data_IF_127169247701
#
_entry.id   IF_127169247701
#
_cell.length_a   1.000
_cell.length_b   1.000
_cell.length_c   1.000
_cell.angle_alpha   90.00
_cell.angle_beta   90.00
_cell.angle_gamma   90.00
#
_symmetry.space_group_name_H-M   'P 1'
#
loop_
_entity.id
_entity.type
_entity.pdbx_description
1 polymer ?
#
# COMPACT_ATOMS: atom_id res chain seq x y z
N UNK A 1 69.29 14.84 15.32
CA UNK A 1 68.74 15.97 16.03
C UNK A 1 67.24 15.90 16.26
N UNK A 2 66.35 16.62 17.19
CA UNK A 2 65.23 15.90 17.70
C UNK A 2 64.31 17.20 16.64
N UNK A 3 63.18 16.92 17.06
CA UNK A 3 62.08 16.03 17.99
C UNK A 3 61.08 15.90 16.86
N UNK A 4 59.89 14.79 17.60
CA UNK A 4 58.59 14.66 17.19
C UNK A 4 57.66 15.71 17.56
N UNK A 5 56.61 16.38 17.14
CA UNK A 5 55.47 17.31 17.23
C UNK A 5 54.83 16.18 17.74
N UNK A 6 53.98 17.16 19.04
CA UNK A 6 52.65 16.75 19.89
C UNK A 6 51.71 17.86 19.87
N UNK A 7 50.80 17.62 19.57
CA UNK A 7 49.88 18.72 19.74
C UNK A 7 48.82 18.66 20.73
N UNK A 8 48.05 19.55 21.70
CA UNK A 8 48.10 19.41 23.17
C UNK A 8 46.25 18.47 22.99
N UNK A 9 45.95 18.72 23.95
CA UNK A 9 44.94 18.27 24.65
C UNK A 9 44.69 18.63 26.00
N UNK A 10 43.69 19.36 26.76
CA UNK A 10 42.12 19.86 26.23
C UNK A 10 41.66 19.85 27.56
N UNK A 11 41.65 20.67 28.41
CA UNK A 11 41.40 20.45 30.07
C UNK A 11 39.37 20.01 30.00
N UNK A 12 39.07 18.64 29.80
CA UNK A 12 38.13 17.28 30.16
C UNK A 12 38.44 16.53 29.68
N UNK A 13 38.20 14.96 31.01
CA UNK A 13 39.11 14.36 31.20
C UNK A 13 40.50 14.43 31.82
N UNK A 14 40.64 15.24 31.57
CA UNK A 14 41.99 16.54 31.91
C UNK A 14 41.65 17.55 32.44
N UNK A 15 41.09 17.47 34.08
CA UNK A 15 40.33 18.32 35.02
C UNK A 15 41.53 17.86 35.96
N UNK A 16 42.29 17.40 36.69
CA UNK A 16 42.75 16.51 37.85
C UNK A 16 44.29 16.14 37.55
N UNK A 17 44.92 16.37 39.09
CA UNK A 17 46.32 16.60 39.26
C UNK A 17 46.98 15.23 38.38
N UNK A 18 48.28 15.32 38.29
CA UNK A 18 48.82 15.06 37.19
C UNK A 18 49.84 13.93 37.30
N UNK A 19 49.97 13.20 39.08
CA UNK A 19 50.67 12.39 39.31
C UNK A 19 50.17 10.79 39.19
N UNK A 20 49.14 10.28 38.47
CA UNK A 20 48.87 8.69 38.29
C UNK A 20 49.98 9.06 36.46
N UNK A 21 50.58 8.47 35.52
CA UNK A 21 50.56 7.93 34.35
C UNK A 21 49.41 7.37 33.63
N UNK A 22 48.65 8.60 33.76
CA UNK A 22 47.10 7.75 32.64
C UNK A 22 47.85 7.87 30.97
N UNK A 23 47.80 6.63 30.29
CA UNK A 23 48.26 6.57 29.66
C UNK A 23 47.06 7.09 28.26
N UNK A 24 46.94 7.90 27.77
CA UNK A 24 46.46 8.34 26.15
C UNK A 24 46.21 7.32 24.87
N UNK A 25 45.71 5.76 25.19
CA UNK A 25 46.13 5.25 23.63
C UNK A 25 45.25 5.78 22.74
N UNK A 26 45.65 6.43 21.65
CA UNK A 26 44.98 6.27 20.75
C UNK A 26 44.12 5.22 19.92
N UNK A 27 42.86 4.80 20.32
CA UNK A 27 42.45 3.71 19.72
C UNK A 27 41.83 3.55 18.26
N UNK A 28 42.27 3.44 17.56
CA UNK A 28 41.93 3.62 15.99
C UNK A 28 40.48 2.41 15.61
N UNK A 29 39.22 3.15 15.39
CA UNK A 29 38.05 2.14 14.90
C UNK A 29 38.68 1.06 13.99
N UNK A 30 38.46 -0.17 14.50
CA UNK A 30 38.63 -0.92 13.17
C UNK A 30 37.88 -1.23 12.15
N UNK A 31 37.94 -0.78 10.76
CA UNK A 31 37.29 -0.40 9.62
C UNK A 31 36.52 -2.21 8.90
N UNK A 32 35.20 -2.59 8.82
CA UNK A 32 34.56 -3.58 8.14
C UNK A 32 34.49 -3.25 7.03
N UNK A 33 34.55 -4.44 5.98
CA UNK A 33 33.66 -3.93 4.50
C UNK A 33 31.95 -3.96 4.73
N UNK A 34 31.16 -2.82 4.04
CA UNK A 34 29.95 -2.79 4.38
C UNK A 34 29.59 -2.86 2.82
N UNK A 35 28.35 -3.69 2.63
CA UNK A 35 27.75 -3.48 1.61
C UNK A 35 26.28 -2.90 1.56
N UNK A 36 25.48 -2.04 1.60
CA UNK A 36 24.20 -1.85 1.20
C UNK A 36 23.40 -2.57 0.22
N UNK A 37 22.36 -3.44 0.69
CA UNK A 37 21.78 -3.90 -0.29
C UNK A 37 19.77 -4.31 -0.48
N UNK A 38 19.94 -2.37 0.14
CA UNK A 38 18.56 -1.94 0.05
C UNK A 38 17.65 -1.01 -1.59
N UNK A 39 18.73 -1.10 -2.55
CA UNK A 39 18.08 -0.52 -3.84
C UNK A 39 16.50 -0.86 -4.23
N UNK A 40 16.44 -2.40 -3.92
CA UNK A 40 15.28 -2.82 -4.47
C UNK A 40 14.17 -1.96 -3.82
N UNK A 41 14.38 -1.25 -2.71
CA UNK A 41 13.40 -0.40 -1.93
C UNK A 41 13.47 1.05 -2.22
N UNK A 42 14.85 1.56 -3.32
CA UNK A 42 15.06 2.87 -3.38
C UNK A 42 13.84 2.97 -4.59
N UNK A 43 12.85 4.23 -4.42
CA UNK A 43 12.26 4.34 -5.48
C UNK A 43 12.45 5.94 -6.08
N UNK A 44 12.82 5.75 -7.11
CA UNK A 44 13.39 6.57 -7.69
C UNK A 44 12.35 7.90 -8.75
N UNK A 45 11.70 6.95 -9.10
CA UNK A 45 10.36 7.53 -9.49
C UNK A 45 9.08 7.43 -8.79
N UNK A 46 8.62 8.40 -8.50
CA UNK A 46 6.84 8.57 -7.93
C UNK A 46 6.12 8.85 -8.86
N UNK A 47 5.25 7.70 -9.42
CA UNK A 47 4.11 7.90 -10.04
C UNK A 47 3.04 7.74 -9.60
N UNK A 48 2.26 8.85 -9.22
CA UNK A 48 0.63 8.54 -8.73
C UNK A 48 -0.55 8.66 -9.17
N UNK A 49 -0.33 7.85 -10.63
CA UNK A 49 -1.59 7.92 -11.22
C UNK A 49 -2.18 6.57 -11.64
N UNK A 50 -1.35 5.72 -10.78
CA UNK A 50 -1.69 4.27 -10.64
C UNK A 50 -2.25 3.59 -9.71
N UNK A 51 -3.99 3.08 -9.76
CA UNK A 51 -4.55 2.48 -9.00
C UNK A 51 -3.99 1.36 -8.28
N UNK A 52 -3.80 0.84 -7.00
CA UNK A 52 -3.67 -0.31 -6.20
C UNK A 52 -3.76 -1.93 -7.22
N UNK A 53 -4.36 -2.09 -8.11
CA UNK A 53 -4.60 -3.46 -8.54
C UNK A 53 -3.71 -4.19 -9.30
N UNK A 54 -2.82 -3.36 -9.67
CA UNK A 54 -1.66 -4.14 -10.11
C UNK A 54 -0.36 -4.98 -8.66
N UNK A 55 -0.46 -3.95 -8.00
CA UNK A 55 0.25 -4.76 -6.65
C UNK A 55 -0.89 -6.02 -6.47
N UNK A 56 -1.80 -6.12 -6.13
CA UNK A 56 -2.40 -7.45 -5.95
C UNK A 56 -2.30 -8.50 -7.20
N UNK A 57 -2.07 -8.22 -8.02
CA UNK A 57 -1.72 -8.93 -9.30
C UNK A 57 -0.73 -9.82 -9.23
N UNK A 58 0.39 -8.87 -9.22
CA UNK A 58 1.57 -9.59 -9.35
C UNK A 58 2.23 -10.03 -7.77
N UNK A 59 1.59 -9.71 -6.45
CA UNK A 59 1.42 -10.28 -5.14
C UNK A 59 1.45 -11.87 -5.70
N UNK A 60 -0.32 -11.73 -6.22
CA UNK A 60 -0.65 -13.51 -6.29
C UNK A 60 -0.22 -14.10 -7.29
N UNK A 61 0.42 -13.49 -8.36
CA UNK A 61 1.12 -14.49 -9.60
C UNK A 61 2.57 -15.01 -9.18
N UNK A 62 3.28 -14.29 -8.26
CA UNK A 62 4.69 -14.41 -7.60
C UNK A 62 4.43 -15.73 -6.32
N UNK A 63 3.51 -14.83 -5.72
CA UNK A 63 3.09 -16.17 -4.21
C UNK A 63 2.37 -17.51 -4.86
N UNK A 64 1.85 -17.55 -5.86
CA UNK A 64 1.10 -18.77 -6.71
C UNK A 64 1.84 -19.81 -7.00
N UNK A 65 3.06 -19.31 -8.20
CA UNK A 65 4.16 -19.97 -8.47
C UNK A 65 4.92 -20.67 -7.37
N UNK A 66 5.14 -20.23 -5.91
CA UNK A 66 5.46 -20.85 -5.19
C UNK A 66 4.57 -21.90 -3.98
N UNK A 67 3.36 -21.36 -4.61
CA UNK A 67 3.08 -22.38 -3.36
C UNK A 67 2.67 -23.42 -4.25
N UNK A 68 2.06 -23.64 -5.63
CA UNK A 68 1.73 -24.39 -6.58
C UNK A 68 2.70 -25.71 -6.39
N UNK A 69 4.15 -25.28 -6.31
CA UNK A 69 5.57 -26.23 -5.89
C UNK A 69 5.45 -26.80 -4.58
N UNK A 70 5.08 -26.10 -3.18
CA UNK A 70 4.90 -26.96 -2.61
C UNK A 70 3.28 -27.60 -2.05
N UNK A 71 2.85 -27.45 -2.55
CA UNK A 71 1.60 -28.03 -2.80
C UNK A 71 1.56 -29.74 -3.53
N UNK A 72 2.50 -29.51 -4.67
CA UNK A 72 2.72 -31.06 -5.42
C UNK A 72 3.58 -31.51 -4.37
N UNK A 73 4.40 -31.28 -3.76
CA UNK A 73 5.62 -31.16 -2.55
C UNK A 73 5.19 -32.25 -1.41
N UNK A 74 4.01 -31.63 -1.55
CA UNK A 74 2.83 -32.31 0.08
C UNK A 74 2.11 -33.34 -0.09
N UNK A 75 1.10 -32.51 -1.04
CA UNK A 75 0.27 -33.42 -1.66
C UNK A 75 0.49 -34.24 -2.61
N UNK A 76 1.49 -34.34 -3.37
CA UNK A 76 1.53 -35.16 -4.39
C UNK A 76 0.86 -34.49 -5.96
N UNK A 77 0.77 -35.25 -7.04
CA UNK A 77 -0.01 -35.19 -8.54
C UNK A 77 -1.44 -35.27 -8.36
N UNK A 78 -2.04 -35.69 -7.44
CA UNK A 78 -3.37 -36.20 -7.70
C UNK A 78 -4.33 -35.11 -6.95
N UNK A 79 -4.03 -34.02 -6.84
CA UNK A 79 -4.92 -32.98 -6.35
C UNK A 79 -4.89 -31.91 -7.27
N UNK A 80 -5.87 -31.68 -7.95
CA UNK A 80 -6.11 -30.98 -8.92
C UNK A 80 -6.65 -29.49 -8.40
N UNK A 81 -5.83 -28.27 -8.94
CA UNK A 81 -5.58 -27.04 -8.29
C UNK A 81 -6.52 -25.99 -9.47
N UNK A 82 -7.93 -25.83 -8.88
CA UNK A 82 -8.98 -25.50 -9.22
C UNK A 82 -9.21 -24.03 -9.28
N UNK A 83 -9.71 -22.91 -10.25
CA UNK A 83 -9.79 -21.81 -9.91
C UNK A 83 -11.40 -21.72 -9.32
N UNK A 84 -11.29 -20.89 -8.06
CA UNK A 84 -12.17 -20.63 -7.72
C UNK A 84 -13.91 -20.33 -8.58
N UNK A 85 -13.80 -19.81 -9.51
CA UNK A 85 -14.99 -19.82 -10.22
C UNK A 85 -15.30 -20.79 -11.26
N UNK A 86 -14.29 -22.15 -10.91
CA UNK A 86 -14.25 -22.91 -11.68
C UNK A 86 -14.83 -24.10 -10.50
N UNK A 87 -15.84 -24.01 -9.61
CA UNK A 87 -16.50 -24.28 -8.51
C UNK A 87 -17.77 -24.68 -9.05
N UNK A 88 -18.40 -25.95 -8.69
CA UNK A 88 -20.04 -26.44 -9.00
C UNK A 88 -19.92 -26.59 -7.70
N UNK A 89 -21.40 -26.11 -7.75
CA UNK A 89 -22.58 -26.36 -5.98
C UNK A 89 -23.24 -27.60 -6.33
N UNK A 90 -23.01 -28.17 -7.42
CA UNK A 90 -24.18 -29.78 -7.31
C UNK A 90 -23.09 -30.87 -7.80
N UNK A 91 -21.85 -30.87 -8.20
CA UNK A 91 -20.77 -32.14 -7.85
C UNK A 91 -20.38 -32.53 -7.09
N UNK A 92 -20.16 -33.69 -6.66
CA UNK A 92 -19.77 -34.42 -5.63
C UNK A 92 -18.24 -34.25 -5.38
N UNK A 93 -18.00 -33.88 -3.96
CA UNK A 93 -16.78 -33.09 -3.46
C UNK A 93 -15.39 -33.38 -3.75
N UNK A 94 -15.07 -33.51 -5.02
CA UNK A 94 -13.68 -33.48 -5.52
C UNK A 94 -13.00 -32.92 -4.76
N UNK A 95 -11.50 -33.47 -3.39
CA UNK A 95 -11.01 -32.52 -2.30
C UNK A 95 -9.96 -31.95 -4.06
N UNK A 96 -10.36 -30.72 -4.31
CA UNK A 96 -9.28 -29.53 -5.09
C UNK A 96 -8.29 -28.77 -4.09
N UNK A 97 -7.77 -28.13 -4.66
CA UNK A 97 -6.90 -26.91 -3.82
C UNK A 97 -6.71 -25.64 -4.95
N UNK A 98 -7.27 -24.68 -3.57
CA UNK A 98 -7.22 -23.20 -4.50
C UNK A 98 -6.11 -22.54 -3.68
N UNK A 99 -5.90 -21.17 -4.62
CA UNK A 99 -4.62 -20.61 -4.36
C UNK A 99 -5.37 -19.30 -4.73
N UNK A 100 -5.29 -18.37 -3.57
CA UNK A 100 -5.59 -17.09 -3.85
C UNK A 100 -5.00 -15.47 -2.55
N UNK A 101 -5.65 -14.80 -2.65
CA UNK A 101 -5.33 -14.16 -1.62
C UNK A 101 -6.76 -13.75 -0.58
N UNK A 102 -6.02 -14.19 0.84
CA UNK A 102 -7.56 -14.17 1.84
C UNK A 102 -7.38 -12.17 1.50
N UNK A 103 -8.80 -12.26 2.03
CA UNK A 103 -9.35 -10.75 2.32
C UNK A 103 -9.84 -11.15 3.82
N UNK A 104 -9.84 -10.07 4.83
CA UNK A 104 -10.67 -10.28 5.99
C UNK A 104 -11.91 -9.08 6.20
N UNK A 105 -12.58 -8.90 6.08
CA UNK A 105 -14.08 -7.91 6.39
C UNK A 105 -13.98 -8.07 7.70
N UNK A 106 -13.83 -6.66 8.33
CA UNK A 106 -14.07 -5.84 9.86
C UNK A 106 -14.74 -4.83 9.41
N UNK A 107 -16.21 -5.02 10.33
CA UNK A 107 -17.19 -3.97 10.94
C UNK A 107 -16.36 -2.64 10.89
N UNK A 108 -15.73 -2.67 12.11
CA UNK A 108 -15.14 -1.70 12.87
C UNK A 108 -13.75 -0.93 11.83
N UNK A 109 -13.62 -1.38 10.60
CA UNK A 109 -12.83 -0.44 9.66
C UNK A 109 -12.89 0.47 9.58
N UNK A 110 -12.19 1.63 9.86
CA UNK A 110 -12.74 2.90 9.31
C UNK A 110 -12.79 3.01 7.92
N UNK A 111 -13.85 3.57 7.19
CA UNK A 111 -14.13 3.79 5.50
C UNK A 111 -14.89 5.20 5.35
N UNK A 112 -13.40 5.64 4.60
CA UNK A 112 -13.74 6.92 4.39
C UNK A 112 -14.91 7.76 3.84
N UNK A 113 -15.43 6.45 2.84
CA UNK A 113 -17.11 6.97 2.61
C UNK A 113 -18.59 6.92 3.52
N UNK A 114 -17.77 6.25 4.62
CA UNK A 114 -18.74 6.33 6.13
C UNK A 114 -18.28 7.75 6.57
N UNK A 115 -17.54 7.71 6.61
CA UNK A 115 -17.08 8.93 7.46
C UNK A 115 -17.24 10.86 6.92
N UNK A 116 -17.20 10.58 5.51
CA UNK A 116 -17.87 11.71 4.72
C UNK A 116 -19.26 11.69 4.45
N UNK A 117 -19.75 10.79 4.87
CA UNK A 117 -21.54 10.56 4.74
C UNK A 117 -21.67 10.67 6.56
N UNK A 118 -21.01 10.79 7.52
CA UNK A 118 -21.57 10.88 9.07
C UNK A 118 -21.17 12.26 8.96
N UNK A 119 -20.14 12.73 8.34
CA UNK A 119 -19.66 13.93 8.45
C UNK A 119 -20.32 14.61 6.99
N UNK A 120 -21.22 15.59 7.63
CA UNK A 120 -21.64 16.15 6.33
C UNK A 120 -20.73 17.09 6.02
N UNK A 121 -20.00 17.13 4.86
CA UNK A 121 -19.08 17.60 4.77
C UNK A 121 -18.85 18.90 4.39
N UNK A 122 -18.06 19.98 4.89
CA UNK A 122 -18.19 21.58 4.52
C UNK A 122 -16.79 21.54 3.42
N UNK A 123 -17.28 20.60 2.26
CA UNK A 123 -16.81 20.85 0.95
C UNK A 123 -17.37 21.87 0.33
N UNK A 124 -16.97 22.94 0.73
CA UNK A 124 -17.10 24.53 0.21
C UNK A 124 -18.60 24.65 -0.42
N UNK A 125 -19.51 25.06 0.40
CA UNK A 125 -21.11 24.51 -0.03
C UNK A 125 -20.91 25.46 -0.98
N UNK A 126 -20.41 26.58 -1.45
CA UNK A 126 -20.69 27.43 -3.05
C UNK A 126 -20.29 26.40 -3.95
N UNK A 127 -19.42 25.68 -4.07
CA UNK A 127 -19.34 24.78 -5.47
C UNK A 127 -20.28 23.78 -5.53
N UNK A 128 -20.66 22.89 -4.39
CA UNK A 128 -21.90 22.40 -4.20
C UNK A 128 -23.42 22.72 -4.88
N UNK A 129 -23.93 23.86 -3.99
CA UNK A 129 -24.98 25.05 -5.04
C UNK A 129 -24.48 25.69 -6.33
N UNK A 130 -23.12 25.73 -6.50
CA UNK A 130 -22.95 26.45 -8.02
C UNK A 130 -23.65 25.49 -8.90
N UNK A 131 -22.79 23.78 -9.04
CA UNK A 131 -23.28 22.46 -9.75
C UNK A 131 -25.00 21.94 -9.22
N UNK A 132 -25.05 22.35 -8.17
CA UNK A 132 -26.74 21.73 -8.04
C UNK A 132 -27.72 22.63 -8.73
N UNK A 133 -27.65 24.46 -9.21
CA UNK A 133 -28.32 25.23 -9.59
C UNK A 133 -28.29 25.25 -11.38
N UNK A 134 -27.00 24.69 -11.31
CA UNK A 134 -26.92 24.78 -12.98
C UNK A 134 -27.50 23.39 -13.63
N UNK A 135 -27.66 22.19 -12.88
CA UNK A 135 -27.48 21.04 -12.82
C UNK A 135 -29.44 21.02 -12.80
N UNK A 136 -30.18 21.78 -11.95
CA UNK A 136 -31.44 22.06 -11.63
C UNK A 136 -32.17 22.53 -12.93
N UNK A 137 -31.32 24.05 -13.38
CA UNK A 137 -31.91 24.67 -14.44
C UNK A 137 -31.79 23.45 -15.61
N UNK A 138 -30.80 22.75 -15.64
CA UNK A 138 -30.57 22.38 -17.16
C UNK A 138 -31.75 20.92 -17.45
N UNK A 139 -32.27 20.38 -15.86
CA UNK A 139 -32.99 19.59 -16.24
C UNK A 139 -34.50 20.30 -16.30
N UNK A 140 -34.71 21.19 -15.82
CA UNK A 140 -36.03 22.11 -15.94
C UNK A 140 -35.99 22.55 -17.32
N UNK A 141 -34.79 23.27 -17.75
CA UNK A 141 -34.89 23.66 -19.29
C UNK A 141 -35.17 22.43 -20.27
N UNK A 142 -34.38 20.94 -19.98
CA UNK A 142 -34.68 19.53 -20.59
C UNK A 142 -36.26 19.21 -20.80
N UNK A 143 -36.52 19.19 -19.73
CA UNK A 143 -38.21 18.68 -19.07
C UNK A 143 -38.83 19.42 -19.86
N UNK A 144 -38.96 21.09 -20.44
CA UNK A 144 -39.50 21.49 -20.77
C UNK A 144 -39.60 21.51 -22.94
N UNK A 145 -38.33 21.10 -22.95
CA UNK A 145 -38.15 20.79 -24.50
C UNK A 145 -38.49 19.00 -24.37
N UNK A 146 -38.36 18.47 -23.75
CA UNK A 146 -39.44 16.64 -23.51
C UNK A 146 -40.77 16.64 -23.73
N UNK A 147 -41.06 18.04 -23.07
CA UNK A 147 -42.65 17.53 -22.99
C UNK A 147 -43.22 17.60 -24.41
N UNK A 148 -42.47 17.97 -25.48
CA UNK A 148 -42.82 17.75 -26.72
C UNK A 148 -42.84 16.99 -27.73
N UNK A 149 -42.89 15.52 -27.14
CA UNK A 149 -42.32 14.46 -27.49
C UNK A 149 -42.89 13.63 -27.09
N UNK A 150 -43.69 12.38 -27.24
CA UNK A 150 -44.01 11.36 -26.86
C UNK A 150 -43.41 10.10 -26.85
N UNK A 151 -43.59 8.77 -26.46
CA UNK A 151 -43.38 7.75 -26.34
C UNK A 151 -42.12 7.19 -26.42
N UNK A 152 -41.99 6.26 -25.42
CA UNK A 152 -41.16 4.82 -24.87
C UNK A 152 -40.42 5.27 -23.71
N UNK A 153 -40.59 4.34 -22.90
CA UNK A 153 -40.25 4.15 -21.57
C UNK A 153 -38.36 3.35 -21.30
N UNK A 154 -38.07 4.07 -20.47
CA UNK A 154 -36.77 3.77 -20.03
C UNK A 154 -36.38 3.73 -18.70
N UNK A 155 -35.54 1.96 -18.57
CA UNK A 155 -35.67 1.35 -17.23
C UNK A 155 -34.91 2.34 -16.05
N UNK A 156 -35.24 2.11 -15.06
CA UNK A 156 -34.83 2.47 -13.74
C UNK A 156 -33.64 1.95 -13.23
N UNK A 157 -32.42 2.28 -13.72
CA UNK A 157 -31.30 1.77 -13.01
C UNK A 157 -31.23 2.66 -11.42
N UNK A 158 -31.52 2.12 -10.78
CA UNK A 158 -31.04 2.48 -9.08
C UNK A 158 -29.39 2.33 -8.86
N UNK A 159 -29.14 2.88 -8.38
CA UNK A 159 -28.10 3.22 -7.33
C UNK A 159 -28.40 2.90 -5.88
#
# INVERSE_FOLDING_TARGET
MKPAMKSDVGECVLASSPNLKTYEEIYSRVKCDYRDLSEKFKNNKKDFSKQYAHIYASRSSKTRAHLLNRVRTQWGNDIEVKKLADLQEESDSERCVIVGIIYKHQELHPSILKDISEEGAPVNLLLISAATATWKTRWKLWSRLSAGVTSAPLALIRF
#
